data_IF_851518894775
#
_entry.id   IF_851518894775
#
_cell.length_a   1.000
_cell.length_b   1.000
_cell.length_c   1.000
_cell.angle_alpha   90.00
_cell.angle_beta   90.00
_cell.angle_gamma   90.00
#
_symmetry.space_group_name_H-M   'P 1'
#
loop_
_entity.id
_entity.type
_entity.pdbx_description
1 polymer ?
#
# COMPACT_ATOMS: atom_id res chain seq x y z
N UNK A 1 11.71 30.12 34.42
CA UNK A 1 11.23 30.32 32.55
C UNK A 1 12.72 29.97 32.06
N UNK A 2 13.00 28.90 31.60
CA UNK A 2 13.37 28.57 30.54
C UNK A 2 13.27 28.77 29.03
N UNK A 3 13.56 30.07 28.51
CA UNK A 3 13.41 30.71 26.92
C UNK A 3 13.64 29.33 25.80
N UNK A 4 12.43 28.49 25.26
CA UNK A 4 12.91 27.73 24.32
C UNK A 4 13.57 28.67 23.16
N UNK A 5 15.22 28.81 23.25
CA UNK A 5 15.92 29.26 22.43
C UNK A 5 15.76 28.66 20.73
N UNK A 6 14.61 28.46 19.88
CA UNK A 6 14.66 28.45 18.61
C UNK A 6 15.94 28.44 18.12
N UNK A 7 16.46 27.30 17.83
CA UNK A 7 18.11 27.54 16.96
C UNK A 7 17.85 26.98 15.65
N UNK A 8 17.94 27.82 14.97
CA UNK A 8 17.45 27.81 12.94
C UNK A 8 18.41 27.05 12.86
N UNK A 9 17.88 25.95 11.55
CA UNK A 9 18.65 25.09 10.86
C UNK A 9 19.54 25.42 9.56
N UNK A 10 20.21 25.30 9.45
CA UNK A 10 20.87 25.84 8.15
C UNK A 10 21.06 24.88 7.16
N UNK A 11 20.92 25.55 5.84
CA UNK A 11 21.06 24.47 4.34
C UNK A 11 22.44 24.32 4.27
N UNK A 12 22.61 22.80 4.16
CA UNK A 12 23.85 22.26 3.95
C UNK A 12 24.46 21.29 2.74
N UNK A 13 25.47 21.31 2.32
CA UNK A 13 25.66 20.16 1.50
C UNK A 13 26.39 18.82 2.34
N UNK A 14 25.45 17.55 2.05
CA UNK A 14 25.70 16.57 2.17
C UNK A 14 27.64 16.36 1.97
N UNK A 15 28.34 15.56 2.65
CA UNK A 15 29.24 15.13 2.35
C UNK A 15 29.94 13.90 2.57
N UNK A 16 28.62 13.41 3.44
CA UNK A 16 28.51 12.37 3.66
C UNK A 16 27.43 11.03 3.83
N UNK A 17 27.65 9.78 3.10
CA UNK A 17 26.58 8.65 2.98
C UNK A 17 26.11 7.90 4.20
N UNK A 18 26.94 8.82 5.45
CA UNK A 18 26.02 8.10 6.76
C UNK A 18 25.01 8.84 7.54
N UNK A 19 24.75 10.20 6.75
CA UNK A 19 23.39 10.81 7.40
C UNK A 19 21.82 10.34 7.50
N UNK A 20 21.66 10.38 8.45
CA UNK A 20 20.21 9.70 8.34
C UNK A 20 18.83 10.82 8.90
N UNK A 21 17.76 11.66 8.09
CA UNK A 21 16.70 12.22 8.54
C UNK A 21 16.37 12.17 9.90
N UNK A 22 16.13 12.82 10.41
CA UNK A 22 15.50 12.74 12.16
C UNK A 22 14.14 12.74 12.23
N UNK A 23 13.52 12.86 11.17
CA UNK A 23 11.69 13.11 11.00
C UNK A 23 11.39 11.67 10.72
N UNK A 24 12.23 10.85 9.12
CA UNK A 24 11.62 9.93 8.63
C UNK A 24 12.83 8.79 8.79
N UNK A 25 13.50 8.91 9.42
CA UNK A 25 14.94 7.72 9.88
C UNK A 25 15.65 7.13 8.03
N UNK A 26 15.20 8.04 7.00
CA UNK A 26 15.76 7.86 5.77
C UNK A 26 17.06 8.53 5.36
N UNK A 27 18.27 7.76 4.59
CA UNK A 27 18.49 8.72 3.84
C UNK A 27 18.45 9.72 2.74
N UNK A 28 19.04 10.85 2.96
CA UNK A 28 18.00 11.87 1.55
C UNK A 28 18.53 11.39 0.45
N UNK A 29 17.85 11.31 -0.66
CA UNK A 29 17.73 11.44 -1.91
C UNK A 29 18.96 12.26 -2.65
N UNK A 30 18.95 13.57 -2.01
CA UNK A 30 19.47 14.96 -2.38
C UNK A 30 20.76 15.11 -1.49
N UNK A 31 21.81 15.79 -2.35
CA UNK A 31 23.00 16.50 -1.89
C UNK A 31 22.61 17.18 -1.18
N UNK A 32 20.97 17.83 -0.10
CA UNK A 32 21.19 19.29 0.56
C UNK A 32 20.50 18.64 2.31
N UNK A 33 20.52 19.24 2.83
CA UNK A 33 19.98 18.46 4.40
C UNK A 33 19.92 20.13 4.86
N UNK A 34 18.74 20.23 5.60
CA UNK A 34 19.16 20.87 7.01
C UNK A 34 19.67 21.03 8.13
N UNK A 35 20.83 21.35 8.80
CA UNK A 35 20.86 20.87 10.43
C UNK A 35 21.15 21.81 11.17
N UNK A 36 20.90 21.62 12.14
CA UNK A 36 21.33 22.74 13.19
C UNK A 36 22.84 22.58 13.45
N UNK A 37 23.08 23.71 13.75
CA UNK A 37 24.76 24.30 13.94
C UNK A 37 25.93 23.75 15.15
N UNK A 38 24.20 24.30 16.18
CA UNK A 38 24.75 23.27 17.66
C UNK A 38 24.75 21.88 17.99
N UNK A 39 23.42 20.62 17.12
CA UNK A 39 23.67 19.22 17.84
C UNK A 39 23.55 18.50 16.63
N UNK A 40 23.21 17.36 16.50
CA UNK A 40 23.19 16.10 15.20
C UNK A 40 22.10 16.09 14.57
N UNK A 41 20.84 17.34 14.93
CA UNK A 41 20.02 17.14 14.60
C UNK A 41 19.70 17.98 12.88
N UNK A 42 18.98 16.96 11.97
CA UNK A 42 18.96 17.25 11.13
C UNK A 42 17.75 16.57 10.42
N UNK A 43 16.84 17.68 9.25
CA UNK A 43 16.13 17.07 8.29
C UNK A 43 16.82 16.64 6.68
N UNK A 44 16.07 16.01 6.05
CA UNK A 44 16.48 16.38 4.80
C UNK A 44 15.22 17.13 4.36
N UNK A 45 15.36 17.60 3.19
CA UNK A 45 14.30 18.76 2.55
C UNK A 45 13.17 18.53 2.61
N UNK A 46 12.45 17.48 1.98
CA UNK A 46 11.25 16.80 2.12
C UNK A 46 10.42 17.09 3.54
N UNK A 47 11.25 16.37 4.31
CA UNK A 47 10.95 16.57 6.25
C UNK A 47 10.94 18.21 6.65
N UNK A 48 11.83 18.99 6.09
CA UNK A 48 12.00 20.28 6.51
C UNK A 48 11.22 20.98 5.99
N UNK A 49 10.51 20.84 5.02
CA UNK A 49 9.40 20.78 4.31
C UNK A 49 7.98 20.67 4.87
N UNK A 50 7.41 20.00 6.20
CA UNK A 50 6.44 19.83 6.87
C UNK A 50 6.27 20.96 7.64
N UNK A 51 4.84 21.57 7.49
CA UNK A 51 4.63 22.64 8.54
C UNK A 51 3.37 21.90 9.78
N UNK A 52 3.96 22.36 11.14
CA UNK A 52 3.07 21.17 11.87
C UNK A 52 1.77 22.16 12.48
N UNK A 53 0.93 21.16 12.49
CA UNK A 53 -0.32 22.63 12.45
C UNK A 53 -0.64 22.68 14.00
N UNK A 54 -1.02 24.44 14.31
CA UNK A 54 -0.96 24.71 15.16
C UNK A 54 -2.35 25.09 15.98
N UNK A 55 -2.77 24.45 17.40
CA UNK A 55 -3.69 24.70 17.81
C UNK A 55 -3.53 26.29 18.50
N UNK A 56 -4.98 26.91 17.78
CA UNK A 56 -5.62 28.25 18.44
C UNK A 56 -6.30 28.03 19.73
N UNK A 57 -5.34 28.91 20.69
CA UNK A 57 -6.04 29.05 22.11
C UNK A 57 -5.58 29.08 23.45
N UNK A 58 -3.96 28.80 22.96
CA UNK A 58 -2.88 29.35 24.36
C UNK A 58 -2.34 30.32 24.11
N UNK A 59 -3.09 31.13 25.70
CA UNK A 59 -3.34 32.20 25.75
C UNK A 59 -1.75 33.18 25.82
N UNK A 60 -0.85 33.20 25.98
CA UNK A 60 0.42 32.96 26.40
C UNK A 60 1.26 33.25 25.77
N UNK A 61 1.13 33.62 23.66
CA UNK A 61 2.39 33.47 23.31
C UNK A 61 3.32 32.34 22.80
N UNK A 62 2.74 31.43 23.23
CA UNK A 62 3.67 30.17 23.65
C UNK A 62 3.37 29.28 22.38
N UNK A 63 4.11 28.92 21.11
CA UNK A 63 3.66 28.12 19.69
C UNK A 63 3.25 26.96 20.20
N UNK A 64 2.19 26.58 20.18
CA UNK A 64 1.63 25.11 20.74
C UNK A 64 1.69 24.57 19.13
N UNK A 65 1.53 23.18 19.17
CA UNK A 65 1.55 22.21 18.08
C UNK A 65 0.59 20.98 18.26
N UNK A 66 -0.14 20.65 17.18
CA UNK A 66 -1.38 19.37 17.67
C UNK A 66 -0.42 18.49 17.68
N UNK A 67 -0.83 17.58 19.02
CA UNK A 67 -0.24 16.43 19.27
C UNK A 67 -1.19 15.20 19.77
N UNK A 68 -0.82 14.44 19.16
CA UNK A 68 -2.10 12.56 19.38
C UNK A 68 -1.49 11.92 20.09
N UNK A 69 -1.93 10.73 20.98
CA UNK A 69 -1.55 9.91 21.58
C UNK A 69 -2.42 8.96 20.83
N UNK A 70 -1.50 7.56 20.50
CA UNK A 70 -2.49 6.20 19.84
C UNK A 70 -1.91 5.43 20.63
N UNK A 71 -2.96 4.71 20.65
CA UNK A 71 -2.88 2.88 21.69
C UNK A 71 -2.06 2.03 21.30
N UNK A 72 -1.25 2.01 19.69
CA UNK A 72 -0.36 1.51 19.30
C UNK A 72 0.84 2.31 19.10
N UNK A 73 1.04 3.38 19.84
CA UNK A 73 2.51 3.95 19.79
C UNK A 73 2.76 5.00 21.23
N UNK A 74 3.55 4.72 21.47
CA UNK A 74 4.01 5.04 22.79
C UNK A 74 4.34 6.42 22.82
N UNK A 75 4.75 7.00 21.77
CA UNK A 75 5.22 8.24 21.46
C UNK A 75 3.92 9.60 21.18
N UNK A 76 3.84 10.76 21.72
CA UNK A 76 2.92 11.50 20.83
C UNK A 76 3.35 11.65 19.35
N UNK A 77 2.22 12.44 18.51
CA UNK A 77 2.59 12.21 16.83
C UNK A 77 2.19 13.48 16.84
N UNK A 78 3.39 14.36 16.20
CA UNK A 78 2.76 15.48 15.69
C UNK A 78 2.23 15.19 14.39
N UNK A 79 0.71 16.78 14.11
CA UNK A 79 0.18 16.34 13.00
C UNK A 79 0.93 17.41 11.99
N UNK A 80 1.47 17.24 10.94
CA UNK A 80 1.96 18.09 10.16
C UNK A 80 1.23 18.08 8.42
N UNK A 81 1.47 18.53 7.78
CA UNK A 81 1.31 18.98 6.07
C UNK A 81 2.15 19.02 5.90
N UNK A 82 2.12 18.92 3.99
CA UNK A 82 3.32 19.55 3.24
C UNK A 82 3.04 20.61 2.87
N UNK A 83 4.43 21.13 3.15
CA UNK A 83 4.64 22.60 2.49
C UNK A 83 5.51 22.89 1.47
N UNK A 84 5.43 21.39 0.49
CA UNK A 84 5.57 21.25 -1.25
C UNK A 84 4.82 20.28 -1.48
N UNK A 85 4.98 20.51 -3.09
CA UNK A 85 3.92 19.46 -3.68
C UNK A 85 4.58 18.38 -4.06
N UNK A 86 6.08 18.21 -4.08
CA UNK A 86 6.82 17.04 -4.41
C UNK A 86 7.42 16.52 -2.98
N UNK A 87 6.85 16.07 -2.83
CA UNK A 87 6.79 14.74 -1.44
C UNK A 87 7.40 13.58 -1.56
N UNK A 88 8.52 12.62 -1.76
CA UNK A 88 8.69 11.95 -1.92
C UNK A 88 8.86 10.98 -1.26
N UNK A 89 8.64 11.55 0.54
CA UNK A 89 8.90 10.41 1.67
C UNK A 89 7.38 9.58 1.40
N UNK A 90 7.54 7.99 1.59
CA UNK A 90 6.11 7.33 1.53
C UNK A 90 6.38 7.42 3.30
N UNK A 91 4.99 6.93 3.49
CA UNK A 91 4.91 6.49 4.80
C UNK A 91 5.04 5.41 5.70
N UNK A 92 5.79 5.20 7.01
CA UNK A 92 6.32 4.03 7.32
C UNK A 92 5.70 2.90 7.84
N UNK A 93 4.47 2.78 7.89
CA UNK A 93 3.73 1.56 8.04
C UNK A 93 3.14 1.33 6.73
N UNK A 94 2.54 1.43 5.84
CA UNK A 94 1.95 1.06 4.34
C UNK A 94 2.98 1.17 3.11
N UNK A 95 4.24 2.00 3.56
CA UNK A 95 5.12 2.55 2.22
C UNK A 95 4.44 3.19 0.86
N UNK A 96 2.94 3.57 1.16
CA UNK A 96 2.70 4.17 0.15
C UNK A 96 2.79 5.70 0.35
N UNK A 97 2.77 6.46 -0.76
CA UNK A 97 3.06 7.72 -0.41
C UNK A 97 2.11 8.56 -0.10
N UNK A 98 2.08 9.55 0.53
CA UNK A 98 1.33 10.58 0.81
C UNK A 98 0.46 11.73 -0.43
N UNK A 99 -0.65 11.72 -0.21
CA UNK A 99 -1.44 12.36 -1.44
C UNK A 99 -1.33 14.27 -0.57
N UNK A 100 -2.07 15.00 -1.60
CA UNK A 100 -2.00 16.44 -1.03
C UNK A 100 -3.15 16.94 -0.41
N UNK A 101 -3.82 15.95 0.28
CA UNK A 101 -4.69 16.26 1.16
C UNK A 101 -4.31 15.57 2.56
N UNK A 102 -3.33 14.93 2.15
CA UNK A 102 -3.18 13.88 3.64
C UNK A 102 -2.17 14.69 4.90
N UNK A 103 -3.08 14.69 5.87
CA UNK A 103 -2.12 14.71 7.02
C UNK A 103 -0.77 13.95 7.71
N UNK A 104 0.33 14.33 8.07
CA UNK A 104 1.33 13.59 7.90
C UNK A 104 1.64 14.03 9.82
N UNK A 105 1.09 12.15 10.46
CA UNK A 105 1.38 12.38 11.89
C UNK A 105 2.97 12.21 11.75
N UNK A 106 3.73 12.78 12.49
CA UNK A 106 5.10 12.82 12.94
C UNK A 106 5.62 11.93 14.10
N UNK A 107 6.36 10.70 14.69
CA UNK A 107 6.81 10.79 15.28
C UNK A 107 8.46 10.92 15.35
N UNK A 108 9.23 11.92 15.92
CA UNK A 108 10.62 12.36 15.84
C UNK A 108 11.35 11.43 16.67
N UNK A 109 10.80 10.73 17.52
CA UNK A 109 11.58 9.75 18.56
C UNK A 109 11.78 8.50 17.68
N UNK A 110 10.75 8.01 17.16
CA UNK A 110 10.60 6.43 16.13
C UNK A 110 11.04 7.00 14.78
N UNK A 111 11.50 8.44 14.55
CA UNK A 111 11.51 8.87 13.22
C UNK A 111 10.53 8.24 12.42
N UNK A 112 9.55 8.61 12.50
CA UNK A 112 8.14 7.77 11.68
C UNK A 112 7.40 8.84 11.01
N UNK A 113 6.99 8.88 9.87
CA UNK A 113 5.79 9.24 9.19
C UNK A 113 4.87 8.20 8.40
N UNK A 114 3.18 9.22 9.15
CA UNK A 114 2.50 8.18 9.20
C UNK A 114 1.35 8.39 8.96
N UNK A 115 0.36 8.04 7.52
CA UNK A 115 -1.26 8.55 7.25
C UNK A 115 -1.68 8.10 9.05
N UNK A 116 -2.90 8.74 8.85
CA UNK A 116 -4.01 8.97 10.04
C UNK A 116 -4.22 7.26 10.15
N UNK A 117 -4.70 6.86 9.49
CA UNK A 117 -5.39 5.22 9.50
C UNK A 117 -3.80 4.48 9.55
N UNK A 118 -2.90 4.68 9.40
CA UNK A 118 -1.68 3.48 9.93
C UNK A 118 -0.88 3.85 11.07
N UNK A 119 -1.32 5.53 11.80
CA UNK A 119 -1.67 5.45 13.26
C UNK A 119 -2.31 4.99 13.86
N UNK A 120 -3.55 4.73 13.39
CA UNK A 120 -4.81 4.03 14.23
C UNK A 120 -4.38 2.91 14.64
N UNK A 121 -3.70 2.22 13.42
CA UNK A 121 -3.96 0.40 13.46
C UNK A 121 -3.97 -0.40 14.70
N UNK A 122 -4.70 -1.64 14.89
CA UNK A 122 -4.79 -1.85 15.96
C UNK A 122 -3.92 -2.54 16.54
N UNK A 123 -2.93 -2.80 17.71
CA UNK A 123 -2.40 -3.28 18.42
C UNK A 123 -1.88 -5.08 17.94
N UNK A 124 -3.28 -5.23 18.03
CA UNK A 124 -3.60 -7.13 17.85
C UNK A 124 -5.01 -7.74 16.76
N UNK A 125 -4.93 -8.38 15.76
CA UNK A 125 -5.87 -8.16 15.08
C UNK A 125 -6.30 -10.35 15.19
N UNK A 126 -7.48 -10.24 14.59
CA UNK A 126 -7.69 -12.08 13.89
C UNK A 126 -7.62 -12.07 12.88
N UNK A 127 -6.82 -12.43 12.04
CA UNK A 127 -6.94 -12.51 10.55
C UNK A 127 -7.48 -13.83 9.73
N UNK A 128 -8.63 -13.76 8.95
CA UNK A 128 -9.00 -15.07 8.22
C UNK A 128 -7.45 -16.26 7.81
N UNK A 129 -6.30 -15.48 7.42
CA UNK A 129 -5.27 -16.15 7.28
C UNK A 129 -4.61 -17.23 7.97
N UNK A 130 -4.85 -16.34 9.30
CA UNK A 130 -4.24 -17.01 10.24
C UNK A 130 -5.39 -17.25 11.49
N UNK A 131 -6.00 -18.43 11.46
CA UNK A 131 -7.55 -17.87 12.38
C UNK A 131 -7.10 -18.65 13.88
N UNK A 132 -5.87 -19.66 14.15
CA UNK A 132 -5.74 -19.86 15.25
C UNK A 132 -5.04 -19.25 15.97
N UNK A 133 -4.43 -17.70 16.27
CA UNK A 133 -3.61 -17.32 16.70
C UNK A 133 -3.79 -15.70 16.37
N UNK A 134 -3.94 -14.96 17.49
CA UNK A 134 -3.79 -13.34 17.08
C UNK A 134 -2.50 -12.89 16.60
N UNK A 135 -2.90 -11.79 15.76
CA UNK A 135 -1.36 -11.34 15.05
C UNK A 135 -1.04 -9.87 15.91
N UNK A 136 0.18 -9.58 16.46
CA UNK A 136 0.39 -8.16 16.97
C UNK A 136 1.76 -7.85 15.97
N UNK A 137 1.35 -6.26 15.92
CA UNK A 137 2.21 -4.97 15.42
C UNK A 137 3.52 -5.04 15.50
N UNK A 138 4.03 -4.81 14.88
CA UNK A 138 5.12 -4.63 14.94
C UNK A 138 5.44 -3.40 14.49
N UNK A 139 6.30 -2.78 14.73
CA UNK A 139 6.56 -0.72 14.49
C UNK A 139 8.04 -0.96 13.56
N UNK A 140 8.96 -2.20 13.88
CA UNK A 140 10.20 -1.99 13.47
C UNK A 140 10.55 -3.81 13.51
N UNK A 141 11.15 -3.98 12.15
CA UNK A 141 11.84 -5.27 12.74
C UNK A 141 12.93 -5.81 13.76
N UNK A 142 12.94 -7.07 14.49
CA UNK A 142 13.69 -6.61 16.10
C UNK A 142 15.11 -7.51 14.87
N UNK A 143 16.44 -6.65 15.90
CA UNK A 143 17.62 -7.27 15.25
C UNK A 143 17.80 -8.37 15.21
N UNK A 144 17.89 -9.28 13.69
CA UNK A 144 18.21 -10.51 14.28
C UNK A 144 17.39 -11.37 13.56
N UNK A 145 16.06 -10.78 13.39
CA UNK A 145 15.06 -11.68 12.81
C UNK A 145 15.23 -11.58 11.47
N UNK A 146 14.73 -12.95 10.92
CA UNK A 146 15.22 -13.34 9.32
C UNK A 146 13.53 -13.53 9.01
N UNK A 147 12.39 -13.29 9.51
CA UNK A 147 11.53 -12.85 9.30
C UNK A 147 10.88 -12.17 7.90
N UNK A 148 11.90 -12.21 7.28
CA UNK A 148 11.64 -10.85 5.84
C UNK A 148 9.96 -11.52 4.91
N UNK A 149 9.68 -12.56 4.52
CA UNK A 149 8.75 -12.66 3.55
C UNK A 149 7.40 -12.77 4.33
N UNK A 150 6.61 -12.23 3.53
CA UNK A 150 4.75 -11.89 4.12
C UNK A 150 4.34 -12.97 3.26
N UNK A 151 3.21 -13.58 4.56
CA UNK A 151 2.68 -15.12 3.75
C UNK A 151 1.34 -14.60 3.07
N UNK A 152 0.89 -13.24 2.79
CA UNK A 152 0.33 -13.28 1.62
C UNK A 152 0.30 -13.02 0.42
N UNK A 153 1.21 -11.99 -0.03
CA UNK A 153 1.91 -11.42 -1.17
C UNK A 153 3.21 -12.54 -1.55
N UNK A 154 3.50 -13.35 -0.59
CA UNK A 154 5.03 -13.90 -0.68
C UNK A 154 6.56 -12.55 -0.95
N UNK A 155 6.31 -11.93 -0.92
CA UNK A 155 6.94 -10.20 -1.24
C UNK A 155 8.05 -10.12 0.47
N UNK A 156 9.14 -10.47 -0.19
CA UNK A 156 10.43 -9.62 1.52
C UNK A 156 9.75 -8.69 1.43
N UNK A 157 9.86 -8.13 2.79
CA UNK A 157 9.49 -6.84 3.01
C UNK A 157 11.37 -6.40 4.05
N UNK A 158 11.44 -5.13 3.41
CA UNK A 158 12.87 -4.41 3.68
C UNK A 158 12.39 -3.47 4.64
N UNK A 159 10.90 -3.22 4.66
CA UNK A 159 10.75 -1.99 5.74
C UNK A 159 8.85 -2.02 6.08
N UNK A 160 8.55 -1.08 6.46
CA UNK A 160 7.59 -1.23 7.08
C UNK A 160 6.79 -1.67 8.38
N UNK A 161 5.31 -1.37 8.62
CA UNK A 161 4.57 -2.54 9.55
C UNK A 161 4.35 -3.18 9.66
N UNK A 162 4.23 -4.79 10.65
CA UNK A 162 4.10 -5.85 10.17
C UNK A 162 3.01 -6.87 11.25
N UNK A 163 2.04 -7.68 10.86
CA UNK A 163 1.20 -8.13 11.88
C UNK A 163 2.01 -9.48 12.15
N UNK A 164 2.56 -9.83 13.22
CA UNK A 164 3.04 -11.14 13.61
C UNK A 164 2.09 -11.60 14.43
N UNK A 165 2.87 -13.42 14.44
CA UNK A 165 2.42 -14.41 15.11
C UNK A 165 3.75 -14.45 16.08
N UNK A 166 3.68 -14.20 17.59
CA UNK A 166 4.65 -14.79 18.21
C UNK A 166 4.70 -16.63 17.99
N UNK A 167 3.94 -17.26 18.02
CA UNK A 167 3.29 -18.39 18.36
C UNK A 167 3.76 -19.71 17.17
N UNK A 168 4.28 -18.56 15.83
CA UNK A 168 3.85 -19.23 14.77
C UNK A 168 4.89 -18.20 13.73
N UNK A 169 5.84 -19.01 12.88
CA UNK A 169 6.51 -18.26 11.69
C UNK A 169 5.12 -17.87 10.64
N UNK A 170 4.73 -16.67 11.32
CA UNK A 170 3.25 -16.14 10.16
C UNK A 170 3.66 -14.56 10.17
N UNK A 171 3.64 -13.78 9.17
CA UNK A 171 3.74 -12.43 9.04
C UNK A 171 2.62 -12.24 7.82
N UNK A 172 2.10 -10.74 7.88
CA UNK A 172 1.70 -10.28 7.09
C UNK A 172 2.22 -8.66 7.26
N UNK A 173 2.57 -8.09 6.10
CA UNK A 173 2.44 -6.53 6.23
C UNK A 173 1.18 -5.76 6.29
N UNK A 174 0.92 -4.56 6.72
CA UNK A 174 -0.11 -3.99 6.41
C UNK A 174 -0.53 -4.21 5.23
N UNK A 175 -0.82 -3.86 4.34
CA UNK A 175 -1.33 -3.81 3.01
C UNK A 175 -2.06 -5.67 3.12
N UNK A 176 -0.84 -6.26 3.18
CA UNK A 176 -1.90 -8.02 2.94
C UNK A 176 -2.81 -8.14 4.77
N UNK A 177 -2.68 -7.50 5.98
CA UNK A 177 -3.10 -7.86 6.64
C UNK A 177 -4.37 -6.44 6.65
N UNK A 178 -4.93 -5.54 5.81
CA UNK A 178 -5.93 -5.11 5.16
C UNK A 178 -6.65 -5.27 4.55
N UNK A 179 -6.55 -7.05 3.53
CA UNK A 179 -7.71 -7.53 2.37
C UNK A 179 -8.23 -8.17 3.62
N UNK A 180 -9.40 -8.42 2.73
CA UNK A 180 -10.73 -9.15 3.56
C UNK A 180 -10.56 -10.66 2.68
N UNK A 181 -10.08 -11.39 3.16
CA UNK A 181 -10.66 -12.90 2.17
C UNK A 181 -11.63 -13.34 2.32
N UNK A 182 -12.61 -14.06 1.47
CA UNK A 182 -14.06 -14.26 1.41
C UNK A 182 -13.94 -15.36 1.18
N UNK A 183 -15.07 -16.68 1.01
CA UNK A 183 -15.22 -17.84 0.72
C UNK A 183 -15.67 -17.77 -0.47
N UNK A 184 -15.22 -18.82 -1.25
CA UNK A 184 -15.95 -19.42 -2.12
C UNK A 184 -16.48 -20.96 -2.41
N UNK A 185 -17.36 -21.32 -3.13
CA UNK A 185 -18.22 -22.17 -3.11
C UNK A 185 -17.08 -23.61 -3.85
N UNK A 186 -16.03 -23.28 -4.95
CA UNK A 186 -15.18 -23.76 -5.18
C UNK A 186 -13.83 -23.82 -4.29
N UNK A 187 -13.84 -23.42 -3.37
CA UNK A 187 -12.56 -23.73 -2.75
C UNK A 187 -12.95 -23.56 -0.54
N UNK A 188 -12.88 -24.69 0.09
CA UNK A 188 -13.03 -24.39 1.57
C UNK A 188 -12.36 -23.53 2.23
N UNK A 189 -11.53 -22.99 2.02
CA UNK A 189 -10.43 -21.85 2.30
C UNK A 189 -10.91 -20.65 2.02
N UNK A 190 -10.59 -19.41 2.93
CA UNK A 190 -10.93 -18.15 2.47
C UNK A 190 -9.84 -17.59 1.65
N UNK A 191 -10.67 -16.90 0.36
CA UNK A 191 -9.37 -16.59 -0.57
C UNK A 191 -9.34 -14.83 -0.72
N UNK A 192 -8.46 -13.98 -0.98
CA UNK A 192 -8.30 -13.10 -1.39
C UNK A 192 -7.43 -12.68 -2.82
N UNK A 193 -8.10 -11.25 -3.40
CA UNK A 193 -7.38 -11.23 -4.58
C UNK A 193 -5.69 -10.30 -4.44
N UNK A 194 -4.60 -10.48 -4.86
CA UNK A 194 -3.60 -10.36 -5.01
C UNK A 194 -3.07 -9.48 -6.41
N UNK A 195 -2.22 -8.83 -6.62
CA UNK A 195 -2.37 -8.13 -7.71
C UNK A 195 -1.01 -7.92 -8.03
N UNK A 196 -0.40 -7.94 -9.55
CA UNK A 196 1.25 -7.66 -9.49
C UNK A 196 2.07 -8.92 -9.08
N UNK A 197 1.25 -10.60 -9.37
CA UNK A 197 2.26 -11.21 -8.40
C UNK A 197 2.79 -12.65 -9.08
N UNK A 198 3.79 -13.30 -8.87
CA UNK A 198 4.14 -14.18 -9.65
C UNK A 198 3.67 -15.70 -8.90
N UNK A 199 2.67 -15.89 -9.04
CA UNK A 199 1.92 -17.01 -8.74
C UNK A 199 1.33 -18.59 -9.26
N UNK A 200 1.66 -19.05 -9.40
CA UNK A 200 1.21 -20.29 -10.04
C UNK A 200 -0.23 -21.04 -9.90
N UNK A 201 -1.23 -20.43 -11.13
CA UNK A 201 -2.78 -20.75 -11.29
C UNK A 201 -2.72 -22.23 -11.42
N UNK A 202 -3.40 -22.67 -9.97
CA UNK A 202 -3.62 -24.44 -9.97
C UNK A 202 -4.46 -25.05 -11.13
N UNK A 203 -4.80 -24.24 -11.44
CA UNK A 203 -6.03 -25.03 -13.07
C UNK A 203 -5.12 -24.46 -14.55
N UNK A 204 -4.45 -23.39 -14.93
CA UNK A 204 -4.08 -23.14 -16.16
C UNK A 204 -2.34 -23.05 -16.00
N UNK A 205 -1.62 -23.43 -14.72
CA UNK A 205 -0.24 -23.47 -14.54
C UNK A 205 0.90 -22.28 -14.97
N UNK A 206 0.06 -21.38 -15.38
CA UNK A 206 0.52 -20.39 -16.11
C UNK A 206 1.18 -19.46 -14.96
N UNK A 207 2.37 -18.36 -15.42
CA UNK A 207 2.74 -17.64 -14.06
C UNK A 207 2.79 -16.28 -14.34
N UNK A 208 2.07 -16.20 -15.98
CA UNK A 208 2.75 -14.08 -16.05
C UNK A 208 1.56 -13.65 -16.49
N UNK A 209 0.37 -14.12 -15.62
CA UNK A 209 -0.71 -13.20 -14.99
C UNK A 209 -0.65 -12.53 -13.86
N UNK A 210 -1.21 -11.53 -13.72
CA UNK A 210 -0.97 -10.31 -12.71
C UNK A 210 -1.54 -10.57 -11.08
N UNK A 211 -2.64 -11.09 -11.55
CA UNK A 211 -3.90 -11.27 -10.57
C UNK A 211 -4.58 -12.63 -10.50
N UNK A 212 -4.25 -12.73 -9.29
CA UNK A 212 -5.08 -14.09 -8.43
C UNK A 212 -5.98 -14.10 -7.20
N UNK A 213 -6.96 -14.98 -7.12
CA UNK A 213 -7.25 -15.37 -6.17
C UNK A 213 -6.59 -16.40 -5.23
N UNK A 214 -5.84 -15.83 -4.37
CA UNK A 214 -4.91 -16.78 -3.56
C UNK A 214 -5.81 -17.11 -2.11
N UNK A 215 -5.77 -18.64 -1.86
CA UNK A 215 -5.80 -18.59 -0.20
C UNK A 215 -4.17 -18.97 0.25
N UNK A 216 -4.06 -18.48 1.44
CA UNK A 216 -2.58 -17.91 2.01
C UNK A 216 -2.50 -19.73 2.98
N UNK A 217 -4.17 -20.05 3.75
CA UNK A 217 -3.81 -20.87 4.43
C UNK A 217 -3.10 -22.43 3.76
N UNK A 218 -3.55 -22.64 2.69
CA UNK A 218 -3.20 -23.96 1.92
C UNK A 218 -2.00 -23.49 0.34
N UNK A 219 -2.20 -22.40 0.05
CA UNK A 219 -1.02 -21.67 -1.12
C UNK A 219 -1.91 -22.24 -2.18
N UNK A 220 -3.30 -22.15 -2.40
CA UNK A 220 -4.09 -22.84 -3.73
C UNK A 220 -4.29 -20.73 -4.15
N UNK A 221 -3.66 -20.89 -5.73
CA UNK A 221 -4.23 -19.79 -6.56
C UNK A 221 -4.95 -20.03 -7.89
N UNK A 222 -5.84 -19.15 -7.80
CA UNK A 222 -6.42 -19.15 -9.16
C UNK A 222 -6.32 -17.69 -10.14
N UNK A 223 -6.25 -17.62 -11.56
CA UNK A 223 -6.17 -16.55 -11.97
C UNK A 223 -7.81 -16.37 -11.76
N UNK A 224 -8.43 -14.62 -11.96
CA UNK A 224 -9.82 -14.35 -12.23
C UNK A 224 -10.41 -15.06 -13.16
N UNK A 225 -9.33 -14.82 -14.40
CA UNK A 225 -10.33 -15.80 -15.61
C UNK A 225 -10.08 -17.51 -15.71
N UNK A 226 -9.90 -17.72 -14.65
CA UNK A 226 -9.71 -19.01 -14.75
C UNK A 226 -10.38 -19.64 -13.54
N UNK A 227 -11.18 -18.39 -13.23
CA UNK A 227 -12.45 -18.72 -11.93
C UNK A 227 -13.85 -19.52 -12.51
N UNK A 228 -14.41 -20.92 -12.30
CA UNK A 228 -15.42 -21.47 -12.89
C UNK A 228 -16.21 -20.81 -13.25
N UNK A 229 -16.83 -19.89 -11.80
CA UNK A 229 -18.25 -19.17 -12.55
C UNK A 229 -18.09 -17.75 -13.14
N UNK A 230 -16.83 -18.02 -13.90
CA UNK A 230 -16.75 -16.52 -14.36
C UNK A 230 -17.93 -16.26 -15.08
N UNK A 231 -18.37 -14.73 -14.89
CA UNK A 231 -19.59 -14.78 -15.64
C UNK A 231 -19.16 -14.45 -17.45
N UNK A 232 -20.07 -15.18 -18.32
CA UNK A 232 -19.60 -15.13 -20.06
C UNK A 232 -19.69 -13.52 -20.36
N UNK A 233 -20.52 -12.75 -20.13
CA UNK A 233 -21.11 -11.74 -20.19
C UNK A 233 -21.26 -11.25 -18.85
N UNK A 234 -21.16 -9.52 -18.63
CA UNK A 234 -21.24 -8.51 -17.66
C UNK A 234 -21.81 -7.38 -18.16
N UNK A 235 -22.56 -6.46 -18.09
CA UNK A 235 -22.87 -5.10 -18.28
C UNK A 235 -21.48 -4.21 -17.80
N UNK A 236 -21.46 -3.39 -19.19
CA UNK A 236 -20.09 -2.37 -18.66
C UNK A 236 -20.58 -1.36 -17.21
N UNK A 237 -21.54 -1.40 -17.41
CA UNK A 237 -21.72 -0.55 -16.04
C UNK A 237 -22.25 0.96 -16.32
N UNK A 238 -21.64 1.94 -15.47
CA UNK A 238 -21.74 3.02 -15.72
C UNK A 238 -20.44 3.94 -16.79
N UNK A 239 -19.67 3.17 -17.27
CA UNK A 239 -18.63 4.01 -17.95
C UNK A 239 -18.77 3.04 -19.22
N UNK A 240 -20.14 2.22 -19.71
CA UNK A 240 -20.51 1.82 -20.87
C UNK A 240 -21.55 0.59 -20.85
N UNK A 241 -22.61 0.90 -21.82
CA UNK A 241 -23.58 0.48 -21.62
C UNK A 241 -23.87 -0.75 -22.06
N UNK A 242 -23.28 -1.57 -23.29
CA UNK A 242 -23.44 -2.06 -23.85
C UNK A 242 -22.97 -3.89 -22.99
N UNK A 243 -23.37 -4.89 -23.55
CA UNK A 243 -22.95 -5.92 -22.85
C UNK A 243 -21.49 -6.35 -22.97
N UNK A 244 -20.58 -6.37 -22.45
CA UNK A 244 -19.36 -7.02 -22.47
C UNK A 244 -19.02 -8.61 -22.69
N UNK A 245 -18.44 -9.17 -23.59
CA UNK A 245 -18.36 -10.60 -23.47
C UNK A 245 -16.88 -11.03 -23.32
N UNK A 246 -16.66 -12.30 -22.16
CA UNK A 246 -15.13 -12.29 -21.73
C UNK A 246 -14.63 -13.13 -23.00
N UNK A 247 -13.65 -12.27 -23.76
CA UNK A 247 -13.06 -13.00 -24.81
C UNK A 247 -11.69 -13.54 -24.67
N UNK A 248 -11.51 -15.08 -25.21
CA UNK A 248 -9.95 -15.09 -24.48
C UNK A 248 -8.52 -15.36 -25.39
N UNK A 249 -8.98 -14.76 -26.96
CA UNK A 249 -7.91 -13.94 -27.54
C UNK A 249 -7.79 -12.93 -27.81
N UNK A 250 -6.38 -12.39 -27.89
CA UNK A 250 -6.17 -11.08 -27.53
C UNK A 250 -7.18 -10.20 -29.15
N UNK A 251 -7.86 -8.70 -27.85
CA UNK A 251 -8.58 -8.18 -28.52
C UNK A 251 -7.72 -7.04 -28.86
N UNK A 252 -6.82 -7.09 -29.99
CA UNK A 252 -5.99 -5.56 -30.54
C UNK A 252 -7.15 -4.53 -31.44
N UNK A 253 -6.91 -3.81 -30.89
CA UNK A 253 -7.50 -1.92 -31.70
C UNK A 253 -7.18 -2.02 -32.68
N UNK A 254 -5.96 -2.26 -33.67
CA UNK A 254 -6.48 -2.18 -35.53
C UNK A 254 -5.81 -3.83 -35.78
N UNK A 255 -6.54 -3.84 -37.17
CA UNK A 255 -5.93 -5.08 -38.10
C UNK A 255 -4.48 -5.68 -37.99
N UNK A 256 -3.40 -4.47 -38.19
CA UNK A 256 -2.16 -4.38 -38.45
C UNK A 256 -1.65 -3.12 -36.60
N UNK A 257 -0.81 -4.27 -35.81
CA UNK A 257 -0.21 -3.39 -34.95
C UNK A 257 1.21 -3.78 -34.56
N UNK A 258 2.08 -2.89 -34.32
CA UNK A 258 3.19 -3.17 -33.91
C UNK A 258 3.79 -3.92 -32.83
N UNK A 259 4.66 -5.07 -33.30
CA UNK A 259 5.18 -5.52 -31.77
C UNK A 259 5.18 -4.89 -30.36
N UNK A 260 5.22 -4.01 -30.94
CA UNK A 260 5.51 -2.83 -29.71
C UNK A 260 4.47 -2.14 -29.48
N UNK A 261 3.14 -2.79 -29.91
CA UNK A 261 1.67 -2.31 -29.65
C UNK A 261 1.22 -2.02 -28.09
N UNK A 262 1.03 -0.77 -27.20
CA UNK A 262 0.51 -1.01 -25.77
C UNK A 262 -0.70 -1.08 -25.80
N UNK A 263 -1.27 -2.00 -25.38
CA UNK A 263 -2.84 -2.16 -25.08
C UNK A 263 -3.63 -1.33 -23.60
N UNK A 264 -4.29 -0.74 -23.45
CA UNK A 264 -4.88 -0.34 -22.45
C UNK A 264 -6.37 -0.36 -22.15
N UNK A 265 -6.54 -0.90 -20.52
CA UNK A 265 -8.01 -0.81 -20.25
C UNK A 265 -8.35 -0.05 -20.36
N UNK A 266 -10.09 -0.04 -20.80
CA UNK A 266 -10.76 1.09 -20.77
C UNK A 266 -11.40 1.37 -19.65
N UNK A 267 -11.23 0.79 -18.70
CA UNK A 267 -11.88 1.21 -17.76
C UNK A 267 -10.99 1.55 -16.21
N UNK A 268 -9.64 1.06 -16.25
CA UNK A 268 -8.62 1.74 -15.28
C UNK A 268 -7.31 2.49 -15.54
N UNK A 269 -7.15 2.31 -17.53
CA UNK A 269 -6.61 3.29 -18.09
C UNK A 269 -5.10 2.49 -17.79
N UNK A 270 -4.75 1.57 -17.20
CA UNK A 270 -3.55 0.29 -17.31
C UNK A 270 -3.54 -0.45 -18.73
N UNK A 271 -2.18 -1.06 -18.80
CA UNK A 271 -1.55 -1.18 -19.88
C UNK A 271 -2.38 -2.71 -19.59
N UNK A 272 -2.42 -3.57 -20.80
CA UNK A 272 -3.13 -4.95 -20.81
C UNK A 272 -2.10 -5.88 -21.11
N UNK A 273 -2.05 -7.21 -20.65
CA UNK A 273 -1.15 -8.28 -21.77
C UNK A 273 -1.97 -9.05 -22.35
N UNK A 274 -1.96 -8.78 -23.66
CA UNK A 274 -2.17 -9.44 -24.79
C UNK A 274 -3.21 -10.99 -24.56
N UNK A 275 -2.46 -11.80 -24.14
CA UNK A 275 -2.40 -12.99 -23.58
C UNK A 275 -3.65 -13.33 -22.87
N UNK A 276 -3.90 -12.37 -21.98
CA UNK A 276 -5.06 -11.96 -20.81
C UNK A 276 -6.19 -12.34 -21.12
N UNK A 277 -7.18 -13.09 -20.84
CA UNK A 277 -8.67 -12.47 -21.18
C UNK A 277 -8.96 -11.51 -20.54
N UNK A 278 -10.01 -10.82 -21.45
CA UNK A 278 -10.67 -9.42 -21.52
C UNK A 278 -11.95 -9.58 -21.59
N UNK A 279 -12.74 -8.61 -21.00
CA UNK A 279 -14.30 -8.01 -21.52
C UNK A 279 -14.70 -7.02 -22.19
N UNK A 280 -14.48 -7.40 -23.82
CA UNK A 280 -14.89 -6.78 -24.80
C UNK A 280 -15.98 -6.70 -24.85
N UNK A 281 -16.76 -5.19 -25.63
CA UNK A 281 -17.82 -4.77 -26.32
C UNK A 281 -17.98 -5.31 -27.78
N UNK A 282 -18.88 -6.05 -27.75
CA UNK A 282 -19.13 -6.51 -29.60
C UNK A 282 -20.01 -5.60 -30.56
N UNK A 283 -20.18 -4.52 -29.65
CA UNK A 283 -20.82 -3.37 -30.65
C UNK A 283 -20.44 -1.60 -30.69
N UNK A 284 -19.16 -1.91 -30.06
CA UNK A 284 -18.28 -0.92 -29.99
C UNK A 284 -17.05 -0.99 -29.22
N UNK A 285 -15.86 -0.37 -29.23
CA UNK A 285 -14.49 -0.27 -28.83
C UNK A 285 -13.81 -0.16 -27.04
N UNK A 286 -14.85 -1.14 -26.46
CA UNK A 286 -14.29 -1.03 -24.96
C UNK A 286 -13.95 -2.43 -24.93
N UNK A 287 -12.77 -2.36 -24.24
CA UNK A 287 -12.16 -3.77 -23.88
C UNK A 287 -11.39 -3.29 -22.24
N UNK A 288 -11.90 -4.35 -21.45
CA UNK A 288 -11.70 -3.64 -20.05
C UNK A 288 -10.88 -5.43 -19.27
N UNK A 289 -9.86 -5.19 -18.30
CA UNK A 289 -9.28 -6.43 -17.72
C UNK A 289 -10.69 -6.89 -17.27
N UNK A 290 -10.59 -8.47 -17.10
CA UNK A 290 -11.90 -9.03 -16.33
C UNK A 290 -11.63 -8.81 -14.89
N UNK A 291 -10.38 -8.44 -14.23
CA UNK A 291 -10.61 -8.16 -12.56
C UNK A 291 -11.50 -6.81 -12.55
N UNK A 292 -11.65 -5.64 -13.45
CA UNK A 292 -11.80 -4.05 -13.69
C UNK A 292 -13.76 -4.37 -13.98
N UNK A 293 -13.95 -5.22 -14.33
CA UNK A 293 -15.27 -5.61 -14.65
C UNK A 293 -15.90 -6.79 -13.80
N UNK A 294 -14.86 -8.06 -12.84
CA UNK A 294 -15.61 -8.06 -11.22
C UNK A 294 -15.19 -7.94 -10.18
N UNK A 295 -14.51 -6.67 -10.25
CA UNK A 295 -14.80 -6.00 -9.19
C UNK A 295 -15.53 -5.65 -8.20
N UNK A 296 -16.93 -5.48 -9.18
CA UNK A 296 -18.15 -6.04 -8.52
C UNK A 296 -18.68 -7.16 -7.79
N UNK A 297 -17.97 -8.24 -8.51
CA UNK A 297 -18.11 -10.02 -7.96
C UNK A 297 -17.28 -10.15 -6.88
N UNK A 298 -16.16 -9.51 -6.70
CA UNK A 298 -15.27 -9.34 -5.62
C UNK A 298 -15.99 -8.83 -4.85
N UNK A 299 -17.06 -8.11 -4.59
CA UNK A 299 -17.41 -7.14 -3.52
C UNK A 299 -18.65 -7.68 -3.22
N UNK A 300 -19.56 -8.32 -3.95
CA UNK A 300 -21.15 -8.40 -3.93
C UNK A 300 -21.54 -9.76 -3.64
N UNK A 301 -20.12 -11.12 -4.31
CA UNK A 301 -20.29 -12.42 -4.10
C UNK A 301 -20.69 -12.40 -2.22
N UNK A 302 -21.89 -11.50 -1.87
CA UNK A 302 -22.09 -12.31 -0.42
C UNK A 302 -22.55 -13.21 -0.57
N UNK A 303 -22.51 -14.06 0.97
CA UNK A 303 -22.71 -15.86 0.75
C UNK A 303 -24.43 -16.01 0.34
N UNK A 304 -24.61 -16.90 0.21
CA UNK A 304 -25.80 -18.32 0.56
C UNK A 304 -24.58 -18.83 1.97
#
# INVERSE_FOLDING_TARGET
MAATTTTPLSLSLQNKEEFRCHACGKIPRGKFAFRCDLCEFGLDVCCASLVPEKVDGVGDGELSYQRLKFVGHEHELLVCYKGIESFEVSCSACELPFQIEDSIYVCLECKLLLHKPCAELPLTINHPFHPRHRLVLFTQIPPGERFTRCKGCLRDFEAGFTYRCVECNFLLGTGCASLVPRKFAFHEHPLALFEKTNFNCSKCRCRKCTSVLRCVLCGFNIHLHCFPDLPEVVVGGRYHRHALRLTKTPVQDYEVESDDAEFYCDKCEQERSLPDPTYSCQEGHYVAHVQCMVSKVTNELAPF
#
